data_IF_034170044777
#
_entry.id   IF_034170044777
#
_cell.length_a   1.000
_cell.length_b   1.000
_cell.length_c   1.000
_cell.angle_alpha   90.00
_cell.angle_beta   90.00
_cell.angle_gamma   90.00
#
_symmetry.space_group_name_H-M   'P 1'
#
loop_
_entity.id
_entity.type
_entity.pdbx_description
1 polymer ?
#
# COMPACT_ATOMS: atom_id res chain seq x y z
N UNK A 1 -12.17 4.92 9.57
CA UNK A 1 -11.26 5.60 10.62
C UNK A 1 -10.12 6.30 9.85
N UNK A 2 -10.12 7.44 9.72
CA UNK A 2 -9.22 8.37 9.65
C UNK A 2 -7.84 8.33 10.61
N UNK A 3 -6.58 7.63 10.34
CA UNK A 3 -5.85 7.34 11.21
C UNK A 3 -5.49 9.02 11.70
N UNK A 4 -5.00 9.99 11.12
CA UNK A 4 -4.40 11.25 11.45
C UNK A 4 -5.08 12.38 10.56
N UNK A 5 -6.03 13.36 10.99
CA UNK A 5 -6.19 14.17 10.24
C UNK A 5 -6.12 15.71 10.93
N UNK A 6 -5.42 16.53 9.87
CA UNK A 6 -5.28 17.98 10.47
C UNK A 6 -6.09 18.91 10.45
N UNK A 7 -6.86 19.69 11.00
CA UNK A 7 -7.35 21.03 10.64
C UNK A 7 -7.05 21.99 10.74
N UNK A 8 -8.07 23.20 10.18
CA UNK A 8 -7.27 24.08 9.55
C UNK A 8 -6.93 25.01 10.73
N UNK A 9 -7.45 24.87 11.86
CA UNK A 9 -6.89 25.17 13.12
C UNK A 9 -5.53 24.97 13.49
N UNK A 10 -4.95 23.94 12.83
CA UNK A 10 -3.51 23.70 13.16
C UNK A 10 -3.94 22.55 14.44
N UNK A 11 -4.58 22.10 14.55
CA UNK A 11 -4.91 20.95 15.83
C UNK A 11 -4.74 19.01 14.93
N UNK A 12 -3.97 18.57 15.30
CA UNK A 12 -3.45 16.92 14.52
C UNK A 12 -4.51 16.30 15.39
N UNK A 13 -5.71 15.35 14.47
CA UNK A 13 -6.89 14.86 15.80
C UNK A 13 -6.51 13.11 14.89
N UNK A 14 -6.16 12.35 15.99
CA UNK A 14 -5.79 10.67 15.41
C UNK A 14 -7.45 9.83 15.99
N UNK A 15 -7.39 8.89 15.22
CA UNK A 15 -8.39 7.76 14.93
C UNK A 15 -9.92 8.89 14.91
N UNK A 16 -10.01 9.49 14.10
CA UNK A 16 -11.34 10.47 13.21
C UNK A 16 -12.19 9.44 12.59
N UNK A 17 -13.77 9.62 12.76
CA UNK A 17 -14.59 8.33 12.24
C UNK A 17 -14.21 9.28 10.69
N UNK A 18 -14.82 8.08 9.64
CA UNK A 18 -14.83 8.51 8.35
C UNK A 18 -15.52 9.00 7.86
N UNK A 19 -16.72 9.56 8.72
CA UNK A 19 -17.87 10.50 8.17
C UNK A 19 -17.97 11.66 7.81
N UNK A 20 -18.02 12.10 6.96
CA UNK A 20 -18.56 13.34 5.87
C UNK A 20 -18.75 14.30 7.09
N UNK A 21 -19.76 13.97 7.87
CA UNK A 21 -20.68 14.66 9.02
C UNK A 21 -19.54 15.27 10.05
N UNK A 22 -18.87 14.05 10.38
CA UNK A 22 -17.67 15.02 11.42
C UNK A 22 -16.68 15.75 10.74
N UNK A 23 -16.15 15.20 9.85
CA UNK A 23 -15.55 16.42 9.34
C UNK A 23 -16.32 17.82 8.96
N UNK A 24 -17.02 17.80 8.24
CA UNK A 24 -17.95 18.95 8.51
C UNK A 24 -18.27 19.96 9.78
N UNK A 25 -18.74 19.32 10.86
CA UNK A 25 -18.73 19.82 12.38
C UNK A 25 -17.16 20.04 12.89
N UNK A 26 -16.09 19.47 12.02
CA UNK A 26 -14.81 20.05 12.44
C UNK A 26 -14.77 21.37 11.71
N UNK A 27 -15.09 22.16 11.06
CA UNK A 27 -14.99 23.09 9.39
C UNK A 27 -14.61 22.16 8.59
N UNK A 28 -14.56 21.36 8.21
CA UNK A 28 -13.90 21.08 6.40
C UNK A 28 -15.32 21.43 5.88
N UNK A 29 -14.76 21.68 4.29
CA UNK A 29 -15.95 21.67 3.54
C UNK A 29 -16.35 20.42 2.99
N UNK A 30 -17.44 20.42 2.28
CA UNK A 30 -18.51 18.61 2.22
C UNK A 30 -17.20 18.52 1.34
N UNK A 31 -16.24 19.05 -0.19
CA UNK A 31 -15.19 18.81 -1.32
C UNK A 31 -14.39 18.03 0.42
N UNK A 32 -13.70 18.90 0.92
CA UNK A 32 -12.38 18.55 1.27
C UNK A 32 -12.28 16.94 2.40
N UNK A 33 -13.89 16.98 2.95
CA UNK A 33 -13.67 16.07 3.55
C UNK A 33 -13.75 14.53 2.94
N UNK A 34 -14.81 14.63 1.85
CA UNK A 34 -14.91 13.93 0.63
C UNK A 34 -13.78 13.36 0.13
N UNK A 35 -12.57 14.45 -0.39
CA UNK A 35 -11.20 13.66 -0.51
C UNK A 35 -10.09 13.34 0.23
N UNK A 36 -10.22 13.94 1.40
CA UNK A 36 -10.31 13.00 2.41
C UNK A 36 -10.21 11.87 2.88
N UNK A 37 -11.30 11.33 2.87
CA UNK A 37 -11.79 10.10 3.23
C UNK A 37 -11.43 8.73 1.67
N UNK A 38 -11.66 9.81 0.80
CA UNK A 38 -11.13 8.85 -0.64
C UNK A 38 -9.33 8.93 -0.67
N UNK A 39 -8.86 9.86 0.50
CA UNK A 39 -7.25 9.93 0.19
C UNK A 39 -6.55 8.49 0.96
N UNK A 40 -7.94 8.80 2.45
CA UNK A 40 -7.41 7.75 3.45
C UNK A 40 -7.83 6.08 2.64
N UNK A 41 -8.90 5.70 2.15
CA UNK A 41 -9.16 4.50 1.40
C UNK A 41 -8.80 3.99 0.20
N UNK A 42 -7.52 5.23 -0.60
CA UNK A 42 -6.73 4.54 -1.29
C UNK A 42 -5.74 4.39 -0.29
N UNK A 43 -5.03 5.07 -0.02
CA UNK A 43 -3.95 4.81 1.38
C UNK A 43 -4.25 2.70 2.35
N UNK A 44 -5.15 2.97 2.43
CA UNK A 44 -5.37 1.85 3.69
C UNK A 44 -5.94 0.85 1.95
N UNK A 45 -6.26 1.00 0.87
CA UNK A 45 -5.85 -0.37 0.00
C UNK A 45 -4.96 -0.36 -0.33
N UNK A 46 -3.64 0.55 -0.69
CA UNK A 46 -2.52 0.37 -1.04
C UNK A 46 -1.60 -0.58 0.16
N UNK A 47 -1.63 -0.14 1.04
CA UNK A 47 -1.36 0.01 1.98
C UNK A 47 -1.92 -2.14 2.49
N UNK A 48 -3.12 -2.23 2.56
CA UNK A 48 -3.51 -3.51 2.64
C UNK A 48 -2.61 -4.58 1.28
N UNK A 49 -2.70 -3.61 -0.36
CA UNK A 49 -1.91 -4.87 -1.36
C UNK A 49 -0.58 -4.53 -0.91
N UNK A 50 0.23 -4.19 -0.11
CA UNK A 50 1.27 -4.25 -0.21
C UNK A 50 1.82 -4.94 0.86
N UNK A 51 0.84 -5.16 2.11
CA UNK A 51 1.40 -6.45 3.37
C UNK A 51 1.13 -7.85 2.38
N UNK A 52 -0.03 -8.04 1.55
CA UNK A 52 -0.23 -8.97 0.79
C UNK A 52 0.71 -9.60 0.18
N UNK A 53 1.25 -8.17 -0.44
CA UNK A 53 2.40 -8.39 -1.49
C UNK A 53 3.32 -9.13 -0.63
N UNK A 54 3.76 -8.30 0.38
CA UNK A 54 5.36 -8.59 1.10
C UNK A 54 4.88 -9.50 1.86
N UNK A 55 3.58 -10.36 2.31
CA UNK A 55 3.49 -11.90 2.38
C UNK A 55 3.65 -12.93 1.77
N UNK A 56 3.24 -12.44 0.66
CA UNK A 56 3.57 -13.18 -0.76
C UNK A 56 5.10 -13.42 -0.61
N UNK A 57 5.83 -12.38 -0.63
CA UNK A 57 7.16 -12.35 -1.00
C UNK A 57 7.87 -13.17 0.28
N UNK A 58 7.53 -12.88 1.38
CA UNK A 58 8.24 -13.86 2.42
C UNK A 58 7.97 -15.02 2.71
N UNK A 59 6.90 -16.38 2.22
CA UNK A 59 6.26 -16.75 2.10
C UNK A 59 6.99 -17.87 0.44
N UNK A 60 6.96 -17.16 -0.65
CA UNK A 60 7.15 -17.71 -2.10
C UNK A 60 8.18 -17.50 -2.44
N UNK A 61 9.02 -16.27 -2.31
CA UNK A 61 9.66 -15.85 -3.25
C UNK A 61 11.26 -15.75 -2.15
N UNK A 62 10.86 -15.28 -1.01
CA UNK A 62 12.22 -15.03 -0.17
C UNK A 62 13.36 -16.45 0.02
N UNK A 63 12.44 -17.73 0.07
CA UNK A 63 12.93 -18.69 0.10
C UNK A 63 13.61 -19.33 -0.58
N UNK A 64 13.27 -18.84 -2.27
CA UNK A 64 14.23 -18.71 -3.83
C UNK A 64 15.35 -18.07 -3.79
N UNK A 65 15.20 -16.98 -3.36
CA UNK A 65 16.24 -16.18 -2.96
C UNK A 65 17.14 -16.63 -2.48
N UNK A 66 16.88 -17.20 -1.27
CA UNK A 66 18.00 -17.93 -0.41
C UNK A 66 18.64 -18.84 -1.39
N UNK A 67 18.05 -19.94 -1.69
CA UNK A 67 18.15 -20.87 -2.50
C UNK A 67 19.22 -20.58 -3.85
N UNK A 68 18.78 -19.32 -4.40
CA UNK A 68 19.72 -18.68 -5.40
C UNK A 68 21.23 -18.00 -4.56
N UNK A 69 20.79 -17.89 -3.73
CA UNK A 69 21.97 -17.07 -2.96
C UNK A 69 23.24 -17.87 -2.46
N UNK A 70 22.24 -19.32 -2.27
CA UNK A 70 23.47 -20.54 -2.07
C UNK A 70 24.27 -21.22 -2.90
N UNK A 71 23.06 -21.69 -4.14
CA UNK A 71 23.14 -22.06 -5.27
C UNK A 71 24.10 -21.60 -6.08
N UNK A 72 23.66 -20.15 -6.31
CA UNK A 72 24.08 -19.36 -7.75
C UNK A 72 24.48 -19.74 -8.91
N UNK A 73 23.10 -20.11 -9.62
CA UNK A 73 22.86 -20.94 -10.78
C UNK A 73 21.66 -20.07 -10.99
N UNK A 74 21.98 -19.76 -12.50
CA UNK A 74 21.07 -18.85 -13.51
C UNK A 74 19.61 -19.74 -13.32
N UNK A 75 19.13 -20.89 -12.87
CA UNK A 75 17.99 -21.54 -13.04
C UNK A 75 16.92 -21.35 -11.48
N UNK A 76 17.81 -20.87 -10.36
CA UNK A 76 17.47 -20.43 -9.13
C UNK A 76 17.45 -19.20 -9.33
N UNK A 77 17.78 -18.56 -9.84
CA UNK A 77 17.77 -16.68 -10.45
C UNK A 77 15.91 -16.73 -11.23
N UNK A 78 16.44 -17.45 -12.02
CA UNK A 78 15.10 -17.41 -13.00
C UNK A 78 13.78 -17.97 -12.50
N UNK A 79 13.82 -19.05 -10.84
CA UNK A 79 12.69 -19.31 -10.46
C UNK A 79 12.13 -17.93 -9.82
N UNK A 80 13.32 -17.70 -8.91
CA UNK A 80 13.22 -16.58 -8.01
C UNK A 80 12.77 -15.88 -8.65
N UNK A 81 13.08 -15.06 -9.57
CA UNK A 81 12.59 -13.95 -10.93
C UNK A 81 11.06 -13.89 -11.41
N UNK A 82 10.54 -15.19 -11.78
CA UNK A 82 9.35 -15.81 -12.05
C UNK A 82 8.56 -15.72 -11.16
N UNK A 83 8.86 -16.12 -9.85
CA UNK A 83 7.91 -16.39 -8.52
C UNK A 83 7.92 -14.32 -8.36
N UNK A 84 8.66 -13.70 -8.28
CA UNK A 84 8.37 -12.33 -8.31
C UNK A 84 7.75 -11.63 -8.83
N UNK A 85 7.56 -12.00 -10.28
CA UNK A 85 6.92 -11.70 -11.63
C UNK A 85 5.20 -11.96 -11.16
N UNK A 86 5.35 -12.98 -10.69
CA UNK A 86 3.69 -14.06 -10.44
C UNK A 86 3.20 -13.09 -9.60
N UNK A 87 3.84 -12.50 -8.22
CA UNK A 87 3.41 -12.00 -7.09
C UNK A 87 3.36 -10.28 -7.36
N UNK A 88 4.18 -10.02 -8.51
CA UNK A 88 3.83 -9.14 -8.70
C UNK A 88 2.33 -8.93 -9.72
N UNK A 89 1.93 -9.77 -10.50
CA UNK A 89 0.53 -9.42 -11.49
C UNK A 89 -0.12 -9.90 -10.57
N UNK A 90 -0.01 -10.38 -9.15
CA UNK A 90 -1.16 -11.12 -8.26
C UNK A 90 -1.69 -9.56 -7.43
N UNK A 91 -0.80 -8.83 -7.01
CA UNK A 91 -0.71 -7.83 -6.26
C UNK A 91 -0.36 -6.44 -7.13
N UNK A 92 -0.88 -6.19 -8.23
CA UNK A 92 -0.45 -5.03 -8.71
C UNK A 92 -0.69 -3.57 -7.49
N UNK A 93 0.36 -2.80 -7.15
CA UNK A 93 0.60 -1.82 -6.22
C UNK A 93 -0.58 -0.94 -7.22
N UNK A 94 -1.77 -0.04 -6.43
CA UNK A 94 -2.21 0.80 -7.25
C UNK A 94 -1.01 2.00 -7.52
N UNK A 95 -0.68 2.08 -9.18
CA UNK A 95 0.01 2.99 -9.42
C UNK A 95 0.00 4.20 -8.92
N UNK A 96 0.80 5.35 -8.92
CA UNK A 96 1.40 6.32 -9.24
C UNK A 96 2.24 6.18 -10.48
N UNK A 97 2.06 6.59 -11.09
CA UNK A 97 2.38 5.94 -12.66
C UNK A 97 3.38 6.56 -12.84
N UNK A 98 4.91 5.76 -12.03
CA UNK A 98 6.24 6.55 -12.57
C UNK A 98 7.23 5.10 -11.97
N UNK A 99 7.11 3.63 -11.96
CA UNK A 99 7.74 3.08 -11.19
C UNK A 99 7.97 1.40 -12.09
N UNK A 100 7.67 1.93 -13.66
CA UNK A 100 7.80 0.66 -14.47
C UNK A 100 8.77 0.94 -15.77
N UNK A 101 10.08 1.63 -14.77
CA UNK A 101 10.81 1.73 -16.04
C UNK A 101 12.45 1.63 -15.27
N UNK A 102 13.32 0.45 -15.40
CA UNK A 102 14.00 -0.40 -14.85
C UNK A 102 14.44 -1.51 -15.06
#
# INVERSE_FOLDING_TARGET
MISELTLPTGEVLINVPSETFILMELGFTEEEAVACLSAEQKKQRLEEVMDKRKAAYRKESDPLFMEWQFDGTSESESLWKSKVEEIKARYPLPVDDNASEG
#
